data_IF_265230031896
#
_entry.id   IF_265230031896
#
_cell.length_a   1.000
_cell.length_b   1.000
_cell.length_c   1.000
_cell.angle_alpha   90.00
_cell.angle_beta   90.00
_cell.angle_gamma   90.00
#
_symmetry.space_group_name_H-M   'P 1'
#
loop_
_entity.id
_entity.type
_entity.pdbx_description
1 polymer ?
#
# COMPACT_ATOMS: atom_id res chain seq x y z
N UNK A 1 12.27 9.24 -17.51
CA UNK A 1 10.71 9.10 -17.17
C UNK A 1 10.15 8.89 -16.84
N UNK A 2 10.46 7.69 -15.60
CA UNK A 2 9.26 7.95 -14.23
C UNK A 2 9.96 8.47 -13.69
N UNK A 3 11.58 9.14 -13.10
CA UNK A 3 12.28 9.57 -12.70
C UNK A 3 11.15 10.74 -11.66
N UNK A 4 10.77 12.03 -12.69
CA UNK A 4 10.19 12.83 -12.52
C UNK A 4 8.76 12.40 -11.43
N UNK A 5 7.86 11.30 -11.88
CA UNK A 5 6.58 10.90 -11.67
C UNK A 5 6.97 10.60 -9.86
N UNK A 6 8.03 10.11 -9.50
CA UNK A 6 8.50 9.46 -7.83
C UNK A 6 9.06 10.39 -7.11
N UNK A 7 9.29 12.40 -7.73
CA UNK A 7 9.69 13.87 -6.87
C UNK A 7 8.35 14.05 -6.20
N UNK A 8 7.74 14.04 -5.59
CA UNK A 8 6.56 14.31 -4.82
C UNK A 8 6.77 15.76 -3.50
N UNK A 9 6.14 16.69 -3.35
CA UNK A 9 6.29 17.66 -2.49
C UNK A 9 6.22 16.82 -1.20
N UNK A 10 5.41 16.21 -0.91
CA UNK A 10 5.41 15.50 0.25
C UNK A 10 6.64 14.88 0.67
N UNK A 11 7.87 14.95 -0.21
CA UNK A 11 9.07 14.40 0.40
C UNK A 11 9.86 15.18 0.90
N UNK A 12 9.66 16.07 0.28
CA UNK A 12 10.79 17.50 0.17
C UNK A 12 10.07 17.93 1.70
N UNK A 13 9.06 18.24 1.64
CA UNK A 13 8.13 19.12 3.21
C UNK A 13 8.38 18.36 4.01
N UNK A 14 8.67 17.29 3.84
CA UNK A 14 8.68 16.19 5.37
C UNK A 14 9.68 15.54 5.45
N UNK A 15 10.70 16.15 4.74
CA UNK A 15 12.23 15.66 5.53
C UNK A 15 12.57 14.90 5.23
N UNK A 16 12.43 14.00 3.93
CA UNK A 16 12.52 12.86 2.82
C UNK A 16 13.98 13.19 2.10
N UNK A 17 15.14 12.41 2.01
CA UNK A 17 16.24 12.46 0.97
C UNK A 17 15.83 11.14 -0.10
N UNK A 18 16.20 11.74 -1.56
CA UNK A 18 15.96 10.64 -2.14
C UNK A 18 17.74 9.61 -2.51
N UNK A 19 16.92 8.69 -2.20
CA UNK A 19 18.81 7.83 -2.03
C UNK A 19 18.83 6.18 -3.20
N UNK A 20 20.27 6.20 -3.27
CA UNK A 20 20.07 4.95 -4.20
C UNK A 20 20.68 3.97 -3.28
N UNK A 21 20.12 2.65 -2.91
CA UNK A 21 20.42 1.61 -2.51
C UNK A 21 21.50 1.06 -2.68
N UNK A 22 22.61 0.99 -1.81
CA UNK A 22 24.25 0.02 -2.40
C UNK A 22 23.62 -0.93 -2.67
N UNK A 23 23.19 -1.59 -2.14
CA UNK A 23 22.69 -3.36 -2.24
C UNK A 23 22.08 -3.88 -3.70
N UNK A 24 20.51 -2.81 -4.13
CA UNK A 24 19.65 -3.87 -5.39
C UNK A 24 20.06 -2.53 -5.97
N UNK A 25 20.62 -1.52 -5.98
CA UNK A 25 20.43 -0.23 -6.87
C UNK A 25 19.32 0.31 -6.95
N UNK A 26 18.60 0.17 -6.45
CA UNK A 26 17.19 0.72 -6.89
C UNK A 26 16.73 1.89 -5.87
N UNK A 27 15.94 3.18 -6.25
CA UNK A 27 15.98 4.60 -5.49
C UNK A 27 14.93 4.22 -4.53
N UNK A 28 15.24 5.05 -3.11
CA UNK A 28 14.55 4.71 -2.24
C UNK A 28 14.33 6.46 -2.04
N UNK A 29 13.13 6.71 -1.04
CA UNK A 29 13.08 7.48 0.13
C UNK A 29 13.29 7.43 1.73
N UNK A 30 14.00 8.04 2.07
CA UNK A 30 14.46 8.46 3.81
C UNK A 30 14.05 9.68 4.62
N UNK A 31 13.89 9.13 5.84
CA UNK A 31 14.29 10.42 6.65
C UNK A 31 15.80 10.33 7.46
N UNK A 32 16.33 9.34 7.38
CA UNK A 32 17.56 8.88 7.73
C UNK A 32 18.65 9.44 6.75
N UNK A 33 19.48 10.25 7.46
CA UNK A 33 20.54 10.25 6.85
C UNK A 33 21.78 9.75 6.66
N UNK A 34 21.81 8.68 7.62
CA UNK A 34 22.85 7.54 7.38
C UNK A 34 22.51 6.46 6.99
N UNK A 35 21.00 6.03 7.02
CA UNK A 35 20.92 4.50 5.71
C UNK A 35 21.44 4.32 4.44
N UNK A 36 21.96 3.74 3.95
CA UNK A 36 22.57 3.38 3.11
C UNK A 36 21.51 2.26 2.30
N UNK A 37 20.51 1.33 2.70
CA UNK A 37 20.13 0.55 2.01
C UNK A 37 18.57 0.79 1.81
N UNK A 38 17.65 0.37 1.28
CA UNK A 38 16.47 0.49 0.77
C UNK A 38 15.02 0.09 2.04
N UNK A 39 15.79 -0.88 2.42
CA UNK A 39 15.03 -1.81 4.43
C UNK A 39 14.02 -2.39 3.67
N UNK A 40 14.10 -2.91 2.30
CA UNK A 40 13.48 -3.99 2.15
C UNK A 40 14.63 -5.91 1.68
N UNK A 41 13.93 -6.51 1.95
CA UNK A 41 14.62 -8.14 1.50
C UNK A 41 14.78 -8.23 0.49
N UNK A 42 15.98 -8.64 -0.13
CA UNK A 42 17.15 -8.93 0.85
C UNK A 42 18.07 -7.76 1.42
N UNK A 43 18.04 -6.95 0.58
CA UNK A 43 19.30 -5.55 1.57
C UNK A 43 19.38 -5.46 2.81
N UNK A 44 18.01 -5.49 3.63
CA UNK A 44 17.79 -5.23 4.84
C UNK A 44 17.10 -6.92 5.62
N UNK A 45 18.01 -6.97 6.60
CA UNK A 45 17.40 -8.38 7.51
C UNK A 45 15.91 -7.43 8.07
N UNK A 46 15.07 -9.00 8.46
CA UNK A 46 13.84 -8.35 9.66
C UNK A 46 14.72 -8.17 11.11
N UNK A 47 14.04 -6.78 11.30
CA UNK A 47 14.88 -6.08 12.54
C UNK A 47 13.83 -6.19 13.88
N UNK A 48 12.17 -6.80 13.07
CA UNK A 48 11.10 -6.38 14.53
C UNK A 48 10.68 -7.89 14.88
N UNK A 49 11.46 -9.37 14.56
CA UNK A 49 11.40 -10.33 15.52
C UNK A 49 11.96 -10.42 16.66
N UNK A 50 11.27 -10.18 17.63
CA UNK A 50 11.88 -10.32 19.16
C UNK A 50 11.50 -8.41 20.04
N UNK A 51 11.36 -7.66 18.86
CA UNK A 51 11.35 -5.99 18.69
C UNK A 51 10.45 -5.59 18.17
N UNK A 52 8.63 -5.19 18.46
CA UNK A 52 7.69 -5.03 17.87
C UNK A 52 8.18 -3.50 17.58
N UNK A 53 7.68 -3.01 16.39
CA UNK A 53 8.08 -1.40 16.14
C UNK A 53 6.78 -0.55 16.16
N UNK A 54 5.71 -1.71 16.46
CA UNK A 54 4.18 -0.67 16.66
C UNK A 54 3.98 -0.29 18.00
N UNK A 55 3.69 0.80 18.44
CA UNK A 55 3.35 0.71 19.67
C UNK A 55 2.11 -0.16 19.95
N UNK A 56 1.38 0.05 19.62
CA UNK A 56 -0.14 -0.99 19.70
C UNK A 56 0.38 -2.61 19.18
N UNK A 57 -0.54 -3.48 20.03
CA UNK A 57 -0.02 -4.72 19.67
C UNK A 57 -2.10 -4.95 19.33
N UNK A 58 -2.04 -5.40 17.60
CA UNK A 58 -3.11 -5.56 17.53
C UNK A 58 -3.36 -6.89 17.02
N UNK A 59 -4.51 -7.52 16.77
CA UNK A 59 -5.03 -8.63 16.47
C UNK A 59 -5.82 -8.50 15.06
N UNK A 60 -6.02 -9.30 14.33
CA UNK A 60 -6.08 -9.16 13.27
C UNK A 60 -7.49 -8.64 12.45
N UNK A 61 -8.54 -8.78 13.89
CA UNK A 61 -9.70 -8.29 13.75
C UNK A 61 -9.66 -6.34 14.23
N UNK A 62 -8.86 -6.28 14.86
CA UNK A 62 -8.39 -4.79 15.75
C UNK A 62 -7.54 -3.70 14.63
N UNK A 63 -6.81 -4.44 13.80
CA UNK A 63 -5.68 -4.10 12.57
C UNK A 63 -6.66 -3.52 11.52
N UNK A 64 -7.90 -4.83 11.50
CA UNK A 64 -8.95 -4.43 9.96
C UNK A 64 -9.70 -3.03 10.20
N UNK A 65 -10.26 -2.92 11.85
CA UNK A 65 -11.17 -1.76 11.89
C UNK A 65 -10.42 -0.62 12.33
N UNK A 66 -8.92 -0.74 12.99
CA UNK A 66 -8.36 0.44 12.91
C UNK A 66 -7.75 1.28 11.64
N UNK A 67 -7.67 0.38 10.16
CA UNK A 67 -7.48 0.96 9.19
C UNK A 67 -8.48 1.51 8.71
N UNK A 68 -9.81 0.84 8.66
CA UNK A 68 -10.98 1.34 8.11
C UNK A 68 -11.55 2.60 9.13
N UNK A 69 -11.50 2.57 10.02
CA UNK A 69 -11.67 3.46 10.91
C UNK A 69 -10.83 5.07 10.77
N UNK A 70 -9.93 4.59 10.78
CA UNK A 70 -8.50 5.58 9.88
C UNK A 70 -9.18 6.74 9.23
N UNK A 71 -9.83 5.91 7.30
CA UNK A 71 -9.64 6.16 6.39
C UNK A 71 -11.56 6.73 6.45
N UNK A 72 -12.34 6.29 7.13
CA UNK A 72 -13.80 6.64 7.47
C UNK A 72 -13.79 7.76 7.92
N UNK A 73 -12.75 8.58 8.98
CA UNK A 73 -12.62 9.51 9.71
C UNK A 73 -11.87 10.45 8.63
N UNK A 74 -11.89 10.51 7.43
CA UNK A 74 -11.40 11.45 6.41
C UNK A 74 -11.65 11.21 5.31
N UNK A 75 -13.19 10.83 5.19
CA UNK A 75 -14.29 10.88 4.11
C UNK A 75 -14.29 10.06 3.23
N UNK A 76 -13.50 8.75 3.28
CA UNK A 76 -13.34 7.59 2.74
C UNK A 76 -14.37 6.61 2.79
N UNK A 77 -15.45 6.46 1.64
CA UNK A 77 -16.75 5.42 2.27
C UNK A 77 -16.12 4.01 2.30
N UNK A 78 -16.68 3.45 3.34
CA UNK A 78 -16.04 2.24 4.03
C UNK A 78 -16.95 0.85 2.87
N UNK A 79 -16.30 0.04 2.36
CA UNK A 79 -16.66 -0.79 1.11
C UNK A 79 -16.87 -2.16 1.94
N UNK A 80 -17.83 -3.03 1.57
CA UNK A 80 -18.04 -4.22 2.02
C UNK A 80 -16.88 -4.89 1.11
N UNK A 81 -16.38 -6.32 1.32
CA UNK A 81 -15.68 -6.76 0.74
C UNK A 81 -16.40 -8.04 -0.21
N UNK A 82 -15.72 -7.87 -1.70
CA UNK A 82 -15.99 -8.68 -2.23
C UNK A 82 -15.52 -10.22 -2.69
N UNK A 83 -15.87 -11.09 -3.51
CA UNK A 83 -15.64 -12.83 -3.07
C UNK A 83 -14.39 -12.65 -4.01
N UNK A 84 -13.42 -13.53 -3.13
CA UNK A 84 -12.31 -13.84 -3.72
C UNK A 84 -12.41 -14.29 -5.30
N UNK A 85 -13.59 -14.54 -5.80
CA UNK A 85 -14.09 -15.20 -7.03
C UNK A 85 -14.25 -14.00 -7.85
N UNK A 86 -13.36 -13.65 -9.08
CA UNK A 86 -13.51 -12.44 -9.81
C UNK A 86 -14.71 -12.73 -10.71
N UNK A 87 -16.22 -13.01 -10.02
CA UNK A 87 -17.11 -12.83 -11.03
C UNK A 87 -17.69 -11.85 -11.90
N UNK A 88 -17.16 -10.84 -11.80
CA UNK A 88 -17.25 -9.26 -12.57
C UNK A 88 -16.40 -9.05 -13.32
N UNK A 89 -15.39 -9.66 -14.25
CA UNK A 89 -14.64 -10.16 -15.13
C UNK A 89 -14.39 -11.63 -16.01
N UNK A 90 -13.92 -11.48 -16.77
CA UNK A 90 -13.91 -12.92 -18.08
C UNK A 90 -11.92 -12.72 -18.00
N UNK A 91 -10.89 -11.85 -17.93
CA UNK A 91 -9.97 -12.27 -17.62
C UNK A 91 -9.07 -12.97 -17.02
N UNK A 92 -9.24 -12.92 -15.73
CA UNK A 92 -8.96 -13.26 -14.49
C UNK A 92 -9.58 -14.16 -13.43
N UNK A 93 -9.08 -15.10 -12.85
CA UNK A 93 -10.30 -15.73 -12.14
C UNK A 93 -10.67 -15.73 -10.15
N UNK A 94 -9.35 -15.20 -9.95
CA UNK A 94 -9.42 -14.56 -8.78
C UNK A 94 -9.29 -13.20 -8.10
N UNK A 95 -9.12 -12.69 -7.16
CA UNK A 95 -8.81 -11.13 -6.99
C UNK A 95 -7.67 -11.59 -6.42
N UNK A 96 -6.93 -11.04 -7.28
CA UNK A 96 -5.27 -10.85 -6.56
C UNK A 96 -4.93 -9.10 -6.01
N UNK A 97 -5.65 -8.48 -6.41
CA UNK A 97 -5.51 -7.33 -5.67
C UNK A 97 -6.61 -6.58 -5.15
N UNK A 98 -7.05 -5.26 -4.12
CA UNK A 98 -8.42 -4.61 -4.17
C UNK A 98 -8.61 -3.55 -5.61
N UNK A 99 -7.91 -3.71 -5.84
CA UNK A 99 -8.27 -2.63 -7.54
C UNK A 99 -8.65 -3.77 -8.24
N UNK A 100 -8.59 -4.83 -8.29
CA UNK A 100 -9.12 -6.11 -9.20
C UNK A 100 -10.81 -6.24 -9.44
N UNK A 101 -11.13 -5.55 -8.08
CA UNK A 101 -12.28 -5.23 -7.56
C UNK A 101 -13.52 -4.52 -8.75
N UNK A 102 -12.57 -3.58 -9.19
CA UNK A 102 -12.77 -2.61 -9.59
C UNK A 102 -12.54 -2.19 -11.31
N UNK A 103 -12.03 -3.42 -11.76
CA UNK A 103 -11.21 -3.50 -12.86
C UNK A 103 -11.93 -4.65 -14.00
N UNK A 104 -12.56 -4.30 -15.43
CA UNK A 104 -11.94 -3.00 -16.07
C UNK A 104 -12.40 -2.18 -15.64
N UNK A 105 -14.08 -2.10 -15.20
CA UNK A 105 -15.00 -0.82 -15.45
C UNK A 105 -15.12 -0.13 -15.01
N UNK A 106 -14.58 0.30 -13.85
CA UNK A 106 -14.43 1.61 -13.29
C UNK A 106 -13.34 1.94 -13.50
N UNK A 107 -11.95 1.27 -13.80
CA UNK A 107 -11.09 1.71 -13.86
C UNK A 107 -10.86 2.41 -15.19
N UNK A 108 -11.73 1.97 -16.33
CA UNK A 108 -11.57 2.54 -17.60
C UNK A 108 -12.74 3.57 -17.79
N UNK A 109 -13.64 4.17 -16.55
CA UNK A 109 -14.67 5.16 -16.90
C UNK A 109 -15.91 4.76 -17.26
N UNK A 110 -15.76 3.47 -17.43
CA UNK A 110 -17.25 2.86 -18.36
C UNK A 110 -18.20 3.04 -17.04
N UNK A 111 -18.30 2.77 -16.05
CA UNK A 111 -18.95 2.71 -14.34
C UNK A 111 -18.67 3.66 -13.01
N UNK A 112 -19.13 4.55 -12.85
CA UNK A 112 -18.83 5.24 -11.72
C UNK A 112 -18.09 4.45 -10.51
N UNK A 113 -17.09 4.99 -9.92
CA UNK A 113 -17.15 3.41 -8.42
C UNK A 113 -18.09 4.04 -7.32
N UNK A 114 -18.25 2.56 -6.58
CA UNK A 114 -19.53 2.52 -5.59
C UNK A 114 -19.76 3.78 -4.92
N UNK A 115 -18.10 4.73 -4.41
CA UNK A 115 -18.17 5.89 -3.79
C UNK A 115 -16.68 6.08 -4.07
N UNK A 116 -16.39 7.61 -3.91
CA UNK A 116 -14.72 7.72 -4.42
C UNK A 116 -14.53 9.49 -3.64
N UNK A 117 -13.63 8.97 -2.16
CA UNK A 117 -12.64 8.36 -1.94
C UNK A 117 -13.50 7.27 -1.36
N UNK A 118 -12.92 5.72 -1.65
CA UNK A 118 -13.19 4.46 -0.56
C UNK A 118 -11.91 3.84 -0.06
N UNK A 119 -12.29 3.27 1.14
CA UNK A 119 -11.47 2.45 1.76
C UNK A 119 -12.09 0.96 1.98
N UNK A 120 -11.32 -0.31 1.58
CA UNK A 120 -11.60 -1.69 1.69
C UNK A 120 -10.85 -2.29 2.57
N UNK A 121 -10.92 -4.06 3.16
CA UNK A 121 -10.29 -4.43 3.38
C UNK A 121 -10.28 -6.05 2.67
N UNK A 122 -9.85 -6.11 1.66
CA UNK A 122 -10.29 -7.10 0.69
C UNK A 122 -9.44 -8.22 0.57
N UNK A 123 -10.22 -9.49 1.08
CA UNK A 123 -9.38 -10.73 0.89
C UNK A 123 -9.04 -11.04 -0.70
N UNK A 124 -7.46 -11.32 -1.08
CA UNK A 124 -7.44 -11.76 -2.28
C UNK A 124 -6.22 -13.26 -1.97
N UNK A 125 -6.16 -13.19 -2.87
CA UNK A 125 -5.37 -14.87 -3.24
C UNK A 125 -4.18 -15.08 -4.25
N UNK A 126 -3.12 -14.78 -3.90
CA UNK A 126 -1.66 -14.85 -4.67
C UNK A 126 -1.43 -16.45 -5.05
N UNK A 127 -1.16 -17.03 -6.12
CA UNK A 127 -0.72 -18.48 -6.81
C UNK A 127 0.83 -18.11 -7.27
N UNK A 128 1.40 -16.91 -7.66
CA UNK A 128 2.44 -16.80 -8.03
C UNK A 128 3.19 -16.77 -7.14
N UNK A 129 3.48 -16.58 -5.94
CA UNK A 129 3.92 -17.00 -4.95
C UNK A 129 4.08 -18.01 -3.79
N UNK A 130 3.43 -19.20 -4.53
CA UNK A 130 2.91 -20.17 -3.75
C UNK A 130 4.52 -20.82 -3.10
N UNK A 131 5.14 -20.90 -4.15
CA UNK A 131 6.63 -21.67 -3.62
C UNK A 131 7.62 -20.79 -2.48
N UNK A 132 7.14 -19.79 -2.35
CA UNK A 132 7.81 -18.64 -1.50
C UNK A 132 6.89 -18.77 -0.32
N UNK A 133 5.85 -19.48 0.06
CA UNK A 133 4.77 -19.70 1.07
C UNK A 133 5.40 -20.39 2.20
N UNK A 134 5.59 -19.91 3.15
CA UNK A 134 6.48 -21.09 4.39
C UNK A 134 8.08 -21.15 3.95
N UNK A 135 8.47 -20.45 3.28
CA UNK A 135 10.11 -20.41 2.91
C UNK A 135 10.18 -18.88 4.10
N UNK A 136 9.64 -17.68 3.10
CA UNK A 136 10.26 -16.60 3.06
C UNK A 136 9.75 -16.01 4.61
N UNK A 137 8.86 -16.76 5.56
CA UNK A 137 8.02 -16.28 6.72
C UNK A 137 7.20 -14.98 6.58
N UNK A 138 7.31 -14.18 5.00
CA UNK A 138 6.33 -13.18 4.57
C UNK A 138 5.02 -13.41 3.64
N UNK A 139 5.05 -14.42 3.04
CA UNK A 139 4.00 -15.03 1.89
C UNK A 139 2.94 -15.75 2.10
N UNK A 140 1.90 -15.12 1.76
CA UNK A 140 0.48 -16.01 2.09
C UNK A 140 0.18 -16.35 0.40
N UNK A 141 -0.71 -17.55 0.99
CA UNK A 141 -1.06 -17.66 -0.59
C UNK A 141 -2.79 -16.67 -0.44
N UNK A 142 -3.29 -16.65 0.37
CA UNK A 142 -4.64 -16.22 1.37
C UNK A 142 -4.39 -14.69 2.07
N UNK A 143 -4.32 -13.53 1.44
CA UNK A 143 -4.10 -12.23 2.45
C UNK A 143 -5.43 -11.37 2.62
N UNK A 144 -5.77 -10.41 3.44
CA UNK A 144 -6.30 -9.34 3.41
C UNK A 144 -5.95 -7.85 2.95
N UNK A 145 -6.26 -7.53 1.69
CA UNK A 145 -4.98 -6.54 1.00
C UNK A 145 -5.95 -5.10 1.16
N UNK A 146 -5.53 -4.50 2.52
CA UNK A 146 -6.78 -3.04 2.91
C UNK A 146 -5.68 -2.03 1.70
N UNK A 147 -6.83 -0.99 1.40
CA UNK A 147 -6.77 -0.30 0.91
C UNK A 147 -7.69 1.13 0.89
N UNK A 148 -7.04 2.28 0.39
CA UNK A 148 -8.13 3.32 -0.06
C UNK A 148 -7.37 3.61 -1.35
N UNK A 149 -8.87 3.95 -2.28
CA UNK A 149 -9.08 3.99 -3.57
C UNK A 149 -9.37 5.65 -3.93
N UNK A 150 -9.19 5.64 -4.81
CA UNK A 150 -9.44 7.57 -5.64
C UNK A 150 -9.62 7.23 -6.71
N UNK A 151 -10.49 7.41 -7.79
CA UNK A 151 -10.77 7.73 -9.34
C UNK A 151 -10.66 9.03 -9.72
N UNK A 152 -9.94 9.57 -10.15
CA UNK A 152 -9.68 10.53 -10.64
C UNK A 152 -10.57 10.75 -11.96
N UNK A 153 -10.81 11.73 -12.86
CA UNK A 153 -11.19 12.10 -14.22
C UNK A 153 -10.60 13.13 -14.44
N UNK A 154 -10.38 13.60 -16.02
CA UNK A 154 -9.84 14.73 -16.28
C UNK A 154 -10.49 16.19 -15.48
N UNK A 155 -11.89 15.68 -15.42
CA UNK A 155 -12.93 16.93 -14.64
C UNK A 155 -12.68 17.39 -13.30
N UNK A 156 -12.63 16.29 -12.37
CA UNK A 156 -12.47 16.00 -10.75
C UNK A 156 -11.23 15.49 -10.64
N UNK A 157 -10.48 16.04 -9.80
CA UNK A 157 -9.54 15.35 -8.74
C UNK A 157 -10.13 15.46 -7.18
N UNK A 158 -10.03 14.26 -6.75
CA UNK A 158 -10.24 14.37 -5.18
C UNK A 158 -9.15 14.54 -4.52
N UNK A 159 -7.80 13.69 -4.27
CA UNK A 159 -6.33 13.61 -4.02
C UNK A 159 -5.60 12.97 -4.86
N UNK A 160 -4.42 13.04 -5.25
CA UNK A 160 -3.01 12.85 -5.91
C UNK A 160 -2.64 11.70 -5.24
N UNK A 161 -0.86 11.91 -5.39
CA UNK A 161 0.40 10.91 -5.29
C UNK A 161 0.81 11.76 -3.96
N UNK A 162 0.85 13.08 -3.34
CA UNK A 162 1.23 13.52 -1.95
C UNK A 162 0.46 13.19 -0.82
N UNK A 163 -0.83 13.36 -1.30
CA UNK A 163 -2.13 12.97 -0.44
C UNK A 163 -1.91 11.43 0.21
N UNK A 164 -1.74 10.58 -0.69
CA UNK A 164 -1.50 9.15 -0.89
C UNK A 164 -0.31 8.73 0.24
N UNK A 165 0.37 9.27 -0.30
CA UNK A 165 1.83 9.30 0.75
C UNK A 165 1.99 9.93 2.08
N UNK A 166 1.33 11.04 1.85
CA UNK A 166 0.60 11.41 3.83
C UNK A 166 -0.06 10.86 4.29
N UNK A 167 -1.02 10.29 3.60
CA UNK A 167 -2.22 9.05 4.81
C UNK A 167 -1.37 8.22 4.49
N UNK A 168 -0.47 7.08 4.06
CA UNK A 168 0.40 6.39 4.90
C UNK A 168 1.03 6.64 5.63
N UNK A 169 2.23 7.48 5.57
CA UNK A 169 3.11 7.83 6.52
C UNK A 169 2.46 8.50 7.91
N UNK A 170 1.06 9.31 8.37
CA UNK A 170 -0.16 9.15 9.08
C UNK A 170 -0.37 8.44 9.78
N UNK A 171 -0.77 6.76 9.04
CA UNK A 171 -1.39 6.15 9.45
C UNK A 171 -0.13 5.37 10.22
N UNK A 172 1.11 4.75 10.02
CA UNK A 172 2.36 4.27 10.26
C UNK A 172 2.66 4.97 11.44
N UNK A 173 2.74 6.60 11.62
CA UNK A 173 2.69 7.59 12.41
C UNK A 173 1.99 7.29 13.74
N UNK A 174 0.70 7.07 13.05
CA UNK A 174 -0.75 6.81 14.69
C UNK A 174 -0.54 5.51 15.01
N UNK A 175 0.37 4.38 14.16
CA UNK A 175 0.61 3.19 14.80
C UNK A 175 1.56 3.11 15.80
N UNK A 176 2.08 4.37 16.08
CA UNK A 176 3.85 4.23 16.94
C UNK A 176 4.54 3.86 16.13
N UNK A 177 5.16 3.80 14.85
CA UNK A 177 6.16 3.52 14.32
C UNK A 177 7.04 4.43 14.32
N UNK A 178 8.56 4.50 14.54
CA UNK A 178 9.38 5.64 14.02
C UNK A 178 9.37 5.89 12.71
N UNK A 179 8.89 7.11 12.71
CA UNK A 179 9.26 7.62 11.10
C UNK A 179 10.61 7.80 10.64
N UNK A 180 11.85 7.80 11.15
CA UNK A 180 12.99 7.44 10.73
C UNK A 180 12.84 5.85 10.21
N UNK A 181 12.38 5.04 10.95
CA UNK A 181 12.62 4.00 10.00
C UNK A 181 11.80 3.41 8.58
N UNK A 182 10.86 4.38 8.18
CA UNK A 182 10.08 4.25 7.03
C UNK A 182 10.65 4.78 5.97
N UNK A 183 10.71 3.90 4.79
CA UNK A 183 11.65 3.97 3.78
C UNK A 183 10.45 3.61 2.64
N UNK A 184 10.19 4.73 1.42
CA UNK A 184 9.53 4.65 0.36
C UNK A 184 10.11 4.16 -0.91
N UNK A 185 10.35 2.71 -1.49
CA UNK A 185 11.68 2.20 -2.34
C UNK A 185 10.39 2.66 -4.16
N UNK A 186 11.05 2.99 -4.39
CA UNK A 186 10.73 3.18 -6.00
C UNK A 186 10.87 1.89 -6.37
N UNK A 187 9.07 1.58 -7.25
CA UNK A 187 9.20 0.22 -8.11
C UNK A 187 7.57 0.58 -8.75
N UNK A 188 8.25 0.03 -10.00
CA UNK A 188 6.94 0.21 -11.20
C UNK A 188 6.43 -1.29 -10.41
N UNK A 189 4.73 -0.54 -10.96
CA UNK A 189 3.56 -2.17 -10.12
C UNK A 189 3.07 -2.05 -11.71
N UNK A 190 2.51 -3.98 -12.06
CA UNK A 190 1.57 -3.72 -12.81
C UNK A 190 0.44 -5.32 -12.07
N UNK A 191 -0.54 -5.17 -13.14
CA UNK A 191 -1.21 -6.78 -12.75
C UNK A 191 -2.56 -6.06 -13.52
#
# INVERSE_FOLDING_TARGET
MLEEEYQLQFFSDNGFTRKQCTSCGKFYWTRDIERQTCGDAPCDPYTFIGAPVFKKQLELSEMREYYLDFFETRDHERMDRYPVVARWRDDIYLTIASIADFQPFVTSGQVPPPANPLTISQPCIRLSDLDAVGRSGRHLTTFEMMAHHTFNTKTKEIYWKDDTVRLCDELLTSLGTDPLAVTYKEEPWAG
#
